data_IF_972682365727
#
_entry.id   IF_972682365727
#
_cell.length_a   1.000
_cell.length_b   1.000
_cell.length_c   1.000
_cell.angle_alpha   90.00
_cell.angle_beta   90.00
_cell.angle_gamma   90.00
#
_symmetry.space_group_name_H-M   'P 1'
#
loop_
_entity.id
_entity.type
_entity.pdbx_description
1 polymer ?
#
# COMPACT_ATOMS: atom_id res chain seq x y z
N UNK A 1 27.62 -18.50 14.66
CA UNK A 1 28.59 -19.63 13.98
C UNK A 1 27.78 -20.59 13.93
N UNK A 2 27.45 -21.36 12.34
CA UNK A 2 26.61 -22.64 12.03
C UNK A 2 28.51 -23.38 12.14
N UNK A 3 28.11 -25.11 13.06
CA UNK A 3 29.08 -25.78 12.97
C UNK A 3 28.79 -27.23 12.31
N UNK A 4 29.53 -27.61 11.68
CA UNK A 4 29.39 -28.70 11.36
C UNK A 4 30.53 -30.08 12.34
N UNK A 5 30.05 -31.41 12.55
CA UNK A 5 30.86 -32.27 13.08
C UNK A 5 31.92 -32.55 12.08
N UNK A 6 33.33 -32.84 12.24
CA UNK A 6 34.08 -32.89 11.02
C UNK A 6 34.09 -34.51 10.90
N UNK A 7 33.68 -35.48 9.97
CA UNK A 7 34.20 -36.63 9.88
C UNK A 7 34.82 -37.56 10.70
N UNK A 8 35.87 -37.03 11.22
CA UNK A 8 36.81 -37.01 12.62
C UNK A 8 36.65 -37.35 13.55
N UNK A 9 35.18 -37.06 13.99
CA UNK A 9 34.77 -36.68 15.38
C UNK A 9 33.27 -37.81 15.19
N UNK A 10 33.13 -39.10 14.50
CA UNK A 10 32.11 -40.04 14.44
C UNK A 10 31.93 -40.65 15.89
N UNK A 11 32.92 -40.50 16.72
CA UNK A 11 32.33 -40.79 17.93
C UNK A 11 31.88 -39.91 18.77
N UNK A 12 31.91 -38.43 18.74
CA UNK A 12 31.20 -36.91 19.41
C UNK A 12 29.83 -37.39 18.49
N UNK A 13 29.88 -37.32 17.52
CA UNK A 13 28.19 -37.51 16.37
C UNK A 13 27.37 -38.65 16.85
N UNK A 14 28.19 -39.95 17.11
CA UNK A 14 27.47 -41.19 17.95
C UNK A 14 26.80 -40.42 19.54
N UNK A 15 27.62 -39.97 20.36
CA UNK A 15 27.23 -39.89 21.83
C UNK A 15 26.25 -38.96 21.74
N UNK A 16 26.33 -37.82 21.20
CA UNK A 16 25.51 -36.82 20.96
C UNK A 16 23.88 -37.22 20.78
N UNK A 17 24.19 -38.03 19.30
CA UNK A 17 22.94 -38.28 18.47
C UNK A 17 22.84 -37.57 17.12
N UNK A 18 24.26 -36.61 17.14
CA UNK A 18 23.91 -35.71 15.57
C UNK A 18 24.76 -36.81 14.45
N UNK A 19 24.05 -36.70 13.74
CA UNK A 19 23.67 -37.41 12.65
C UNK A 19 24.97 -36.67 11.51
N UNK A 20 25.51 -37.36 10.50
CA UNK A 20 26.95 -37.14 10.01
C UNK A 20 26.77 -35.58 9.21
N UNK A 21 25.41 -34.94 8.89
CA UNK A 21 25.15 -34.01 8.56
C UNK A 21 24.55 -32.96 9.40
N UNK A 22 24.33 -32.88 10.53
CA UNK A 22 24.74 -32.17 11.60
C UNK A 22 25.09 -30.83 11.54
N UNK A 23 24.07 -29.67 11.61
CA UNK A 23 24.43 -28.33 11.56
C UNK A 23 23.76 -28.02 11.90
N UNK A 24 24.26 -27.13 13.28
CA UNK A 24 23.76 -26.53 14.06
C UNK A 24 24.70 -25.71 15.18
N UNK A 25 23.89 -24.76 16.07
CA UNK A 25 24.53 -23.31 16.70
C UNK A 25 25.39 -24.15 18.20
N UNK A 26 26.32 -23.36 18.94
CA UNK A 26 26.53 -23.53 20.05
C UNK A 26 25.23 -23.86 21.14
N UNK A 27 24.52 -23.12 21.07
CA UNK A 27 23.42 -23.54 22.07
C UNK A 27 22.53 -24.63 21.56
N UNK A 28 22.41 -25.33 20.79
CA UNK A 28 21.62 -26.55 20.11
C UNK A 28 23.07 -27.92 21.20
N UNK A 29 24.31 -27.64 20.53
CA UNK A 29 25.35 -28.23 21.00
C UNK A 29 25.02 -28.35 22.92
N UNK A 30 24.50 -27.26 23.22
CA UNK A 30 24.64 -26.88 24.79
C UNK A 30 23.49 -28.27 25.18
N UNK A 31 22.76 -28.34 24.31
CA UNK A 31 20.74 -28.81 24.66
C UNK A 31 21.11 -29.88 24.68
N UNK A 32 22.02 -30.71 23.47
CA UNK A 32 22.47 -31.87 23.22
C UNK A 32 23.19 -32.63 24.50
N UNK A 33 24.09 -31.75 24.77
CA UNK A 33 24.80 -32.45 26.25
C UNK A 33 24.01 -32.33 27.32
N UNK A 34 23.41 -31.61 27.16
CA UNK A 34 22.30 -31.38 28.48
C UNK A 34 21.07 -32.36 28.92
N UNK A 35 20.80 -33.09 27.71
CA UNK A 35 19.68 -34.38 27.02
C UNK A 35 20.61 -35.71 27.12
N UNK A 36 21.85 -35.34 26.96
CA UNK A 36 22.73 -36.48 26.77
C UNK A 36 23.08 -36.66 28.94
N UNK A 37 23.41 -35.41 29.46
CA UNK A 37 24.00 -35.78 31.44
C UNK A 37 22.80 -36.09 31.72
N UNK A 38 21.56 -35.80 31.10
CA UNK A 38 20.22 -36.41 32.29
C UNK A 38 20.23 -37.37 32.11
N UNK A 39 19.96 -38.50 30.38
CA UNK A 39 20.01 -39.38 30.39
C UNK A 39 20.47 -40.34 30.65
N UNK A 40 22.00 -39.87 30.90
CA UNK A 40 22.79 -40.85 31.44
C UNK A 40 23.47 -40.66 33.22
N UNK A 41 22.64 -39.39 33.59
CA UNK A 41 22.79 -39.34 35.02
C UNK A 41 24.30 -38.66 35.87
N UNK A 42 24.97 -38.07 34.83
CA UNK A 42 26.52 -38.12 34.77
C UNK A 42 26.38 -37.12 35.71
N UNK A 43 25.81 -36.23 36.36
CA UNK A 43 25.78 -35.41 37.67
C UNK A 43 26.34 -35.72 38.64
N UNK A 44 26.99 -35.00 39.48
CA UNK A 44 28.01 -35.50 40.72
C UNK A 44 26.93 -35.52 41.87
N UNK A 45 26.25 -36.40 42.54
CA UNK A 45 25.70 -36.05 43.15
C UNK A 45 25.66 -34.92 44.17
N UNK A 46 27.52 -35.13 44.62
CA UNK A 46 28.02 -34.28 46.01
C UNK A 46 28.26 -32.54 45.54
N UNK A 47 27.92 -32.40 44.25
CA UNK A 47 28.23 -31.19 43.36
C UNK A 47 27.51 -30.93 42.57
N UNK A 48 26.45 -30.84 42.11
CA UNK A 48 25.34 -30.10 41.00
C UNK A 48 26.17 -29.63 39.64
N UNK A 49 26.98 -28.64 40.08
CA UNK A 49 28.33 -28.12 39.13
C UNK A 49 29.10 -28.74 38.22
N UNK A 50 29.34 -30.06 38.83
CA UNK A 50 30.27 -30.46 38.71
C UNK A 50 29.69 -31.91 37.76
N UNK A 51 30.34 -32.56 36.55
CA UNK A 51 29.90 -33.74 35.94
C UNK A 51 31.04 -34.63 35.67
N UNK A 52 30.45 -36.23 36.28
CA UNK A 52 31.04 -37.31 36.08
C UNK A 52 31.10 -38.01 34.45
N UNK A 53 32.38 -37.45 33.48
CA UNK A 53 32.27 -37.92 32.55
C UNK A 53 32.39 -39.57 31.93
N UNK A 54 31.23 -40.12 31.82
CA UNK A 54 31.27 -41.49 31.27
C UNK A 54 32.16 -41.67 30.28
N UNK A 55 32.68 -43.45 29.94
CA UNK A 55 33.72 -43.88 29.08
C UNK A 55 33.57 -43.02 27.91
N UNK A 56 32.16 -43.09 27.17
CA UNK A 56 32.16 -42.55 25.84
C UNK A 56 32.48 -41.06 25.71
N UNK A 57 32.31 -40.40 26.49
CA UNK A 57 32.33 -39.01 26.59
C UNK A 57 34.66 -38.78 27.08
N UNK A 58 34.60 -39.15 27.73
CA UNK A 58 36.40 -39.37 28.01
C UNK A 58 37.09 -40.04 26.85
N UNK A 59 36.47 -40.34 25.81
CA UNK A 59 37.58 -41.19 24.48
C UNK A 59 36.95 -39.78 23.80
N UNK A 60 36.01 -39.43 23.69
CA UNK A 60 35.42 -38.42 22.86
C UNK A 60 36.86 -36.67 23.27
N UNK A 61 36.37 -37.11 24.38
CA UNK A 61 37.02 -35.63 25.11
C UNK A 61 38.29 -35.72 25.97
N UNK A 62 39.68 -36.12 25.71
CA UNK A 62 40.64 -36.84 26.29
C UNK A 62 41.50 -35.75 26.72
N UNK A 63 40.83 -34.29 26.96
CA UNK A 63 41.45 -33.36 27.54
C UNK A 63 40.82 -32.91 28.82
N UNK A 64 39.54 -33.80 28.47
CA UNK A 64 38.92 -33.47 29.85
C UNK A 64 38.82 -34.51 31.25
N UNK A 65 39.61 -34.04 32.28
CA UNK A 65 39.67 -34.52 33.46
C UNK A 65 38.13 -35.41 33.95
N UNK A 66 38.61 -36.54 34.04
CA UNK A 66 37.02 -37.50 34.89
C UNK A 66 36.04 -36.68 35.34
N UNK A 67 36.61 -35.79 36.16
CA UNK A 67 35.34 -34.57 36.60
C UNK A 67 35.49 -33.67 36.12
N UNK A 68 34.73 -32.66 35.69
CA UNK A 68 34.79 -31.55 34.89
C UNK A 68 33.55 -30.39 34.82
N UNK A 69 33.74 -29.11 35.14
CA UNK A 69 32.94 -27.87 35.48
C UNK A 69 31.93 -28.21 33.83
N UNK A 70 30.50 -28.31 34.45
CA UNK A 70 29.03 -28.22 33.57
C UNK A 70 29.05 -27.45 32.65
N UNK A 71 29.45 -26.03 32.74
CA UNK A 71 29.78 -24.96 31.99
C UNK A 71 31.02 -24.58 30.77
N UNK A 72 32.16 -25.47 31.33
CA UNK A 72 33.17 -25.96 30.24
C UNK A 72 33.37 -26.90 29.77
N UNK A 73 32.17 -27.61 29.66
CA UNK A 73 31.89 -28.46 28.48
C UNK A 73 31.21 -28.11 27.40
N UNK A 74 30.25 -27.67 27.35
CA UNK A 74 30.03 -26.79 25.63
C UNK A 74 31.08 -26.28 25.54
N UNK A 75 32.02 -25.42 25.77
CA UNK A 75 32.65 -24.69 25.48
C UNK A 75 33.83 -25.41 24.66
N UNK A 76 34.90 -26.55 25.60
CA UNK A 76 35.20 -27.57 24.71
C UNK A 76 35.05 -28.29 23.94
N UNK A 77 33.44 -28.80 23.85
CA UNK A 77 33.11 -29.01 22.79
C UNK A 77 33.08 -28.37 21.22
N UNK A 78 32.50 -27.18 21.74
CA UNK A 78 32.38 -26.38 20.69
C UNK A 78 33.71 -26.26 19.59
N UNK A 79 35.09 -25.80 20.69
CA UNK A 79 36.74 -25.93 20.18
C UNK A 79 36.96 -26.81 19.39
N UNK A 80 36.47 -28.17 19.28
CA UNK A 80 36.46 -29.79 18.38
C UNK A 80 35.77 -29.09 17.22
N UNK A 81 35.04 -28.72 17.02
CA UNK A 81 33.63 -28.22 15.78
C UNK A 81 34.42 -27.29 15.00
N UNK A 82 34.07 -27.91 13.86
CA UNK A 82 34.79 -27.36 12.52
C UNK A 82 33.71 -26.32 11.91
N UNK A 83 34.12 -24.90 11.53
CA UNK A 83 32.91 -24.14 10.85
C UNK A 83 32.23 -24.85 9.73
N UNK A 84 30.88 -24.70 9.67
CA UNK A 84 30.37 -25.14 8.48
C UNK A 84 31.18 -24.97 6.99
N UNK A 85 31.03 -25.67 6.01
CA UNK A 85 32.16 -25.68 4.72
C UNK A 85 31.21 -24.87 3.87
N UNK A 86 32.06 -24.07 3.74
CA UNK A 86 31.46 -22.98 2.63
C UNK A 86 31.74 -23.74 1.13
N UNK A 87 29.94 -23.27 0.67
CA UNK A 87 29.61 -24.16 -0.58
C UNK A 87 30.53 -22.95 -1.70
N UNK A 88 31.29 -24.27 -2.19
CA UNK A 88 31.92 -23.74 -3.72
C UNK A 88 31.49 -24.50 -5.06
N UNK A 89 31.06 -23.53 -5.58
CA UNK A 89 30.34 -23.43 -7.35
C UNK A 89 31.84 -23.17 -7.86
N UNK A 90 32.01 -24.76 -8.34
CA UNK A 90 32.89 -25.11 -9.74
C UNK A 90 32.35 -24.97 -11.44
N UNK A 91 32.14 -23.75 -11.83
CA UNK A 91 31.92 -24.00 -13.36
C UNK A 91 33.08 -23.97 -14.11
N UNK A 92 33.13 -24.87 -15.25
CA UNK A 92 33.87 -25.09 -16.27
C UNK A 92 33.06 -24.33 -17.20
N UNK A 93 33.52 -23.17 -18.20
CA UNK A 93 33.01 -22.24 -19.06
C UNK A 93 33.66 -22.99 -20.30
N UNK A 94 32.74 -23.53 -21.38
CA UNK A 94 32.78 -24.06 -22.70
C UNK A 94 32.68 -22.90 -23.46
N UNK A 95 34.28 -22.45 -24.36
CA UNK A 95 33.95 -21.55 -25.44
C UNK A 95 33.49 -22.06 -26.48
N UNK A 96 33.06 -23.27 -26.86
CA UNK A 96 33.16 -23.43 -28.39
C UNK A 96 32.15 -24.07 -28.72
N UNK A 97 30.63 -23.63 -27.75
CA UNK A 97 29.22 -23.94 -27.91
C UNK A 97 28.64 -21.99 -28.03
N UNK A 98 28.17 -21.38 -28.95
CA UNK A 98 26.92 -20.84 -28.79
C UNK A 98 26.07 -20.65 -28.07
N UNK A 99 25.81 -19.13 -27.28
CA UNK A 99 25.43 -18.78 -26.20
C UNK A 99 24.14 -19.71 -25.78
N UNK A 100 23.47 -19.75 -26.51
CA UNK A 100 22.38 -20.44 -26.01
C UNK A 100 22.02 -21.66 -26.03
N UNK A 101 23.32 -22.34 -25.96
CA UNK A 101 23.53 -24.55 -25.69
C UNK A 101 24.38 -24.12 -24.55
N UNK A 102 24.82 -23.48 -23.78
CA UNK A 102 25.61 -23.27 -22.04
C UNK A 102 24.33 -23.32 -21.57
N UNK A 103 24.73 -25.02 -20.73
CA UNK A 103 23.40 -25.68 -20.20
C UNK A 103 23.39 -24.85 -18.57
N UNK A 104 22.61 -23.57 -18.43
CA UNK A 104 22.70 -23.17 -16.65
C UNK A 104 23.01 -24.43 -16.18
N UNK A 105 23.61 -24.12 -14.97
CA UNK A 105 24.03 -25.15 -13.85
C UNK A 105 23.07 -24.77 -13.03
N UNK A 106 22.00 -25.21 -12.75
CA UNK A 106 20.86 -24.85 -11.78
C UNK A 106 21.28 -25.69 -10.69
N UNK A 107 21.45 -25.76 -9.20
CA UNK A 107 21.93 -26.45 -8.18
C UNK A 107 20.84 -26.10 -7.35
N UNK A 108 20.04 -27.30 -6.61
CA UNK A 108 19.25 -27.15 -5.96
C UNK A 108 20.33 -27.21 -4.21
N UNK A 109 20.29 -26.14 -3.41
CA UNK A 109 20.91 -26.20 -2.76
C UNK A 109 19.57 -26.27 -0.95
N UNK A 110 19.65 -27.46 -0.70
CA UNK A 110 18.72 -27.42 0.61
C UNK A 110 19.21 -27.28 1.77
N UNK A 111 18.72 -25.55 2.14
CA UNK A 111 19.50 -25.20 3.28
C UNK A 111 17.93 -25.41 4.22
N UNK A 112 18.45 -26.30 5.13
CA UNK A 112 17.52 -26.05 6.60
C UNK A 112 17.36 -25.18 6.70
N UNK A 113 15.71 -24.24 6.35
CA UNK A 113 15.43 -23.27 7.10
C UNK A 113 15.35 -23.68 8.96
N UNK A 114 15.75 -22.71 9.88
CA UNK A 114 15.56 -23.36 11.63
C UNK A 114 14.21 -23.04 11.34
N UNK A 115 13.41 -23.87 11.53
CA UNK A 115 11.81 -23.52 11.79
C UNK A 115 12.07 -23.79 13.31
N UNK A 116 11.34 -22.73 13.74
CA UNK A 116 11.56 -22.63 15.28
C UNK A 116 10.67 -23.86 16.17
N UNK A 117 11.11 -24.43 16.19
CA UNK A 117 10.40 -25.42 16.51
C UNK A 117 10.79 -26.20 18.17
N UNK A 118 11.81 -24.89 18.42
CA UNK A 118 12.41 -25.17 19.86
C UNK A 118 12.72 -23.61 20.40
N UNK A 119 12.90 -22.55 19.40
CA UNK A 119 12.81 -21.26 20.37
C UNK A 119 11.43 -20.69 20.60
N UNK A 120 11.44 -20.76 22.06
CA UNK A 120 10.74 -20.22 23.24
C UNK A 120 9.71 -19.06 22.14
N UNK A 121 8.38 -19.02 22.47
CA UNK A 121 7.47 -18.12 22.35
C UNK A 121 7.41 -16.96 22.64
N UNK A 122 8.72 -16.17 22.54
CA UNK A 122 8.79 -14.61 23.10
C UNK A 122 9.38 -14.17 22.49
N UNK A 123 9.04 -12.91 21.58
CA UNK A 123 9.59 -11.76 20.90
C UNK A 123 8.97 -12.10 19.46
N UNK A 124 7.74 -12.11 18.80
CA UNK A 124 7.20 -11.84 18.23
C UNK A 124 6.34 -10.56 19.24
N UNK A 125 7.09 -9.40 19.49
CA UNK A 125 6.21 -8.84 20.69
C UNK A 125 5.21 -7.65 19.71
N UNK A 126 3.96 -8.78 19.58
CA UNK A 126 2.72 -8.13 18.72
C UNK A 126 2.85 -6.58 19.40
N UNK A 127 2.67 -5.62 18.86
CA UNK A 127 2.45 -4.48 19.77
C UNK A 127 1.30 -4.79 20.00
N UNK A 128 1.01 -3.90 21.04
CA UNK A 128 -0.39 -4.28 21.75
C UNK A 128 -1.94 -3.97 20.64
N UNK A 129 -2.28 -4.85 20.98
CA UNK A 129 -3.42 -5.17 19.94
C UNK A 129 -4.05 -3.76 19.18
N UNK A 130 -4.11 -2.58 20.13
CA UNK A 130 -4.75 -1.69 19.61
C UNK A 130 -3.87 -0.44 18.92
N UNK A 131 -2.78 -0.93 19.44
CA UNK A 131 -1.66 -0.06 18.17
C UNK A 131 -1.81 -0.44 16.73
N UNK A 132 -1.99 -1.68 16.66
CA UNK A 132 -2.09 -2.25 15.40
C UNK A 132 -3.63 -1.41 14.65
N UNK A 133 -4.55 -1.85 15.86
CA UNK A 133 -5.68 -1.08 15.16
C UNK A 133 -5.98 0.42 14.84
N UNK A 134 -5.43 0.82 15.57
CA UNK A 134 -4.40 2.34 14.82
C UNK A 134 -4.00 2.40 13.95
N UNK A 135 -2.79 2.06 13.73
CA UNK A 135 -2.08 1.57 12.26
C UNK A 135 -3.52 1.38 11.33
N UNK A 136 -3.63 0.76 11.51
CA UNK A 136 -4.80 -0.31 10.22
C UNK A 136 -5.49 1.62 9.94
N UNK A 137 -6.35 1.59 11.38
CA UNK A 137 -7.54 2.61 11.32
C UNK A 137 -6.80 4.68 10.77
N UNK A 138 -5.65 4.69 10.87
CA UNK A 138 -4.47 5.89 10.51
C UNK A 138 -4.27 5.12 8.57
N UNK A 139 -4.06 4.16 8.42
CA UNK A 139 -3.81 3.63 6.77
C UNK A 139 -4.90 3.60 5.98
N UNK A 140 -6.15 3.11 6.66
CA UNK A 140 -7.45 3.38 5.82
C UNK A 140 -7.92 4.81 5.85
N UNK A 141 -7.74 5.41 6.68
CA UNK A 141 -7.72 6.64 6.17
C UNK A 141 -7.30 7.55 5.42
N UNK A 142 -5.71 7.26 5.29
CA UNK A 142 -5.02 7.46 4.11
C UNK A 142 -5.44 6.81 2.75
N UNK A 143 -5.56 5.60 3.09
CA UNK A 143 -6.29 5.11 1.11
C UNK A 143 -7.51 5.73 0.76
N UNK A 144 -8.60 6.07 1.97
CA UNK A 144 -9.39 6.43 1.12
C UNK A 144 -9.58 7.94 1.10
N UNK A 145 -8.21 8.80 1.56
CA UNK A 145 -8.14 10.20 1.20
C UNK A 145 -7.39 10.08 -0.39
N UNK A 146 -6.13 9.07 -0.69
CA UNK A 146 -5.78 8.79 -2.03
C UNK A 146 -6.64 8.41 -2.96
N UNK A 147 -7.79 7.65 -2.58
CA UNK A 147 -8.69 6.97 -3.56
C UNK A 147 -9.61 8.75 -3.86
N UNK A 148 -10.21 9.06 -2.84
CA UNK A 148 -11.18 10.47 -3.48
C UNK A 148 -10.03 11.41 -4.43
N UNK A 149 -8.92 11.93 -3.73
CA UNK A 149 -8.19 12.72 -4.61
C UNK A 149 -7.73 11.79 -6.26
N UNK A 150 -7.18 11.14 -6.22
CA UNK A 150 -7.58 9.74 -7.46
C UNK A 150 -9.09 10.23 -8.33
N UNK A 151 -10.19 10.12 -7.88
CA UNK A 151 -11.06 10.24 -8.13
C UNK A 151 -11.25 11.63 -8.37
N UNK A 152 -10.92 12.45 -8.01
CA UNK A 152 -11.69 13.96 -8.27
C UNK A 152 -10.27 14.31 -9.92
N UNK A 153 -9.24 13.77 -9.33
CA UNK A 153 -8.23 14.17 -10.49
C UNK A 153 -8.64 13.35 -11.82
N UNK A 154 -9.25 12.49 -11.49
CA UNK A 154 -9.76 11.57 -13.07
C UNK A 154 -10.84 12.02 -13.67
N UNK A 155 -12.24 12.27 -12.86
CA UNK A 155 -13.28 13.27 -12.93
C UNK A 155 -12.73 15.01 -13.48
N UNK A 156 -11.93 15.49 -13.45
CA UNK A 156 -11.20 16.51 -13.86
C UNK A 156 -10.40 16.29 -15.04
N UNK A 157 -9.94 14.98 -15.40
CA UNK A 157 -9.23 15.03 -17.08
C UNK A 157 -10.78 14.17 -17.53
N UNK A 158 -11.39 13.63 -17.36
CA UNK A 158 -12.45 13.20 -18.20
C UNK A 158 -13.54 13.93 -18.68
N UNK A 159 -14.07 15.02 -17.77
CA UNK A 159 -15.10 16.50 -18.22
C UNK A 159 -14.34 17.16 -17.55
N UNK A 160 -13.68 18.16 -17.99
CA UNK A 160 -13.20 19.03 -17.44
C UNK A 160 -13.77 20.72 -17.15
N UNK A 161 -15.27 21.06 -18.22
CA UNK A 161 -15.67 21.72 -18.37
C UNK A 161 -17.05 21.55 -17.07
N UNK A 162 -17.70 20.47 -17.74
CA UNK A 162 -18.74 19.48 -16.80
C UNK A 162 -18.19 19.80 -14.97
N UNK A 163 -17.24 19.60 -14.91
CA UNK A 163 -16.55 19.06 -13.77
C UNK A 163 -16.07 20.40 -12.96
N UNK A 164 -15.56 21.41 -13.62
CA UNK A 164 -15.16 22.59 -13.14
C UNK A 164 -16.96 23.61 -12.48
N UNK A 165 -17.87 23.40 -13.37
CA UNK A 165 -18.95 23.96 -13.10
C UNK A 165 -19.81 23.67 -11.74
N UNK A 166 -19.63 22.12 -11.86
CA UNK A 166 -20.37 21.39 -10.36
C UNK A 166 -19.29 21.80 -9.24
N UNK A 167 -17.99 22.07 -9.76
CA UNK A 167 -17.60 21.88 -8.29
C UNK A 167 -17.70 23.42 -7.83
N UNK A 168 -17.77 24.59 -8.85
CA UNK A 168 -18.08 25.90 -8.79
C UNK A 168 -19.02 25.93 -8.34
N UNK A 169 -20.51 25.37 -8.30
CA UNK A 169 -21.67 25.25 -7.87
C UNK A 169 -21.93 24.60 -6.56
N UNK A 170 -20.94 23.71 -6.70
CA UNK A 170 -21.19 22.59 -4.64
C UNK A 170 -20.34 23.71 -3.94
N UNK A 171 -19.36 24.48 -4.29
CA UNK A 171 -18.50 25.33 -3.48
C UNK A 171 -19.43 26.32 -2.86
N UNK A 172 -20.28 26.98 -4.09
CA UNK A 172 -21.35 28.43 -3.43
C UNK A 172 -22.16 27.64 -2.48
N UNK A 173 -22.52 26.29 -3.14
CA UNK A 173 -23.53 25.92 -2.10
C UNK A 173 -23.17 26.02 -0.28
N UNK A 174 -21.82 25.44 -0.37
CA UNK A 174 -21.22 24.98 0.93
C UNK A 174 -21.03 26.31 1.46
N UNK A 175 -20.36 26.86 0.74
CA UNK A 175 -20.43 28.77 1.67
C UNK A 175 -21.64 29.08 1.95
N UNK A 176 -22.55 28.95 1.07
CA UNK A 176 -24.03 29.83 1.89
C UNK A 176 -24.52 28.88 2.74
N UNK A 177 -24.02 27.24 2.64
CA UNK A 177 -24.38 26.77 3.93
C UNK A 177 -23.48 27.44 5.17
N UNK A 178 -22.71 27.81 4.83
CA UNK A 178 -21.53 27.86 6.24
C UNK A 178 -21.60 29.65 6.64
N UNK A 179 -22.74 30.08 5.84
CA UNK A 179 -22.70 31.59 5.90
C UNK A 179 -24.20 32.13 6.28
N UNK A 180 -25.02 30.83 5.91
CA UNK A 180 -26.55 31.11 6.32
C UNK A 180 -26.24 30.17 8.21
N UNK A 181 -25.45 29.20 8.68
CA UNK A 181 -25.13 28.77 9.97
C UNK A 181 -25.43 29.76 11.04
N UNK A 182 -26.08 29.21 12.12
CA UNK A 182 -26.58 29.93 12.92
C UNK A 182 -25.77 30.56 14.02
N UNK A 183 -24.12 30.34 13.84
CA UNK A 183 -23.37 30.28 15.06
C UNK A 183 -22.42 31.48 14.41
N UNK A 184 -22.34 31.53 12.91
CA UNK A 184 -21.15 32.50 12.21
C UNK A 184 -21.64 33.83 12.20
N UNK A 185 -23.16 33.79 12.27
CA UNK A 185 -24.12 34.93 11.74
C UNK A 185 -23.41 36.38 12.63
N UNK A 186 -22.84 36.17 13.72
CA UNK A 186 -22.41 37.34 14.85
C UNK A 186 -21.03 37.74 14.15
N UNK A 187 -20.22 37.00 14.09
CA UNK A 187 -18.66 37.75 13.56
C UNK A 187 -18.26 38.06 12.27
N UNK A 188 -19.65 37.97 11.40
CA UNK A 188 -19.50 38.10 10.26
C UNK A 188 -20.01 39.73 9.35
N UNK A 189 -20.46 40.52 11.03
CA UNK A 189 -21.54 41.42 10.80
C UNK A 189 -20.49 42.83 10.33
N UNK A 190 -18.71 43.15 10.30
CA UNK A 190 -18.04 43.53 10.26
C UNK A 190 -18.00 44.04 8.68
N UNK A 191 -18.75 43.76 7.79
CA UNK A 191 -18.62 43.84 6.51
C UNK A 191 -19.79 44.99 6.07
N UNK A 192 -19.08 46.25 5.55
CA UNK A 192 -20.95 47.23 5.99
C UNK A 192 -21.79 46.30 5.22
N UNK A 193 -23.04 46.53 6.02
CA UNK A 193 -24.34 46.61 5.24
C UNK A 193 -24.73 47.41 4.22
N UNK A 194 -23.97 46.95 2.89
CA UNK A 194 -24.85 47.19 1.60
C UNK A 194 -25.99 45.73 1.73
N UNK A 195 -26.95 45.74 1.74
CA UNK A 195 -28.14 46.40 1.42
C UNK A 195 -27.96 46.39 0.60
N UNK A 196 -28.25 46.18 -0.61
CA UNK A 196 -28.40 45.98 -2.07
C UNK A 196 -28.46 44.97 -2.71
N UNK A 197 -27.59 43.93 -2.43
CA UNK A 197 -27.28 42.66 -2.82
C UNK A 197 -28.71 41.31 -3.49
N UNK A 198 -30.04 42.29 -3.57
CA UNK A 198 -31.03 41.99 -4.51
C UNK A 198 -31.61 42.99 -4.99
N UNK A 199 -31.92 44.11 -4.81
CA UNK A 199 -32.09 45.06 -5.72
C UNK A 199 -31.46 45.16 -6.88
N UNK A 200 -30.25 45.58 -7.24
CA UNK A 200 -29.43 45.73 -8.31
C UNK A 200 -29.86 44.00 -8.88
N UNK A 201 -30.06 43.01 -8.30
CA UNK A 201 -30.36 41.99 -9.05
C UNK A 201 -31.69 41.86 -9.86
N UNK A 202 -32.81 42.58 -9.25
CA UNK A 202 -34.05 42.90 -9.70
C UNK A 202 -33.98 43.77 -10.69
N UNK A 203 -32.93 44.71 -10.81
CA UNK A 203 -33.26 45.58 -11.20
C UNK A 203 -32.40 45.20 -12.54
N UNK A 204 -30.97 44.62 -12.19
CA UNK A 204 -30.70 43.97 -13.82
C UNK A 204 -31.42 42.79 -14.80
N UNK A 205 -32.51 42.35 -13.80
CA UNK A 205 -33.23 41.29 -14.42
C UNK A 205 -34.43 42.05 -15.21
N UNK A 206 -34.77 42.99 -14.66
CA UNK A 206 -35.85 44.10 -15.20
C UNK A 206 -35.82 44.72 -16.17
N UNK A 207 -34.17 45.29 -15.91
CA UNK A 207 -34.04 46.25 -17.34
C UNK A 207 -33.14 45.23 -18.24
N UNK A 208 -32.99 43.85 -18.28
CA UNK A 208 -32.51 42.86 -19.22
C UNK A 208 -33.72 42.92 -19.92
N UNK A 209 -34.92 42.20 -19.14
CA UNK A 209 -36.63 42.44 -19.95
C UNK A 209 -36.50 43.03 -20.43
N UNK A 210 -36.40 44.68 -20.00
CA UNK A 210 -37.37 45.62 -20.78
C UNK A 210 -36.03 45.85 -21.78
N UNK A 211 -35.04 45.13 -21.98
CA UNK A 211 -33.98 45.63 -22.81
C UNK A 211 -34.20 44.29 -24.33
N UNK A 212 -34.56 43.01 -23.63
CA UNK A 212 -34.97 42.13 -24.90
C UNK A 212 -36.70 42.39 -25.15
N UNK A 213 -37.79 43.01 -24.27
CA UNK A 213 -38.39 43.13 -24.63
C UNK A 213 -38.63 44.35 -26.13
N UNK A 214 -38.02 45.54 -25.84
CA UNK A 214 -37.38 46.54 -27.04
C UNK A 214 -36.82 46.07 -28.18
N UNK A 215 -35.96 44.83 -28.35
CA UNK A 215 -35.44 43.96 -29.52
C UNK A 215 -36.28 43.23 -29.82
N UNK A 216 -37.12 42.86 -29.31
CA UNK A 216 -38.74 42.22 -29.66
C UNK A 216 -39.39 42.90 -30.52
N UNK A 217 -39.39 44.28 -30.05
CA UNK A 217 -40.70 45.68 -30.77
C UNK A 217 -39.89 45.51 -31.78
N UNK A 218 -38.42 46.04 -31.83
CA UNK A 218 -37.56 46.33 -32.70
C UNK A 218 -37.52 45.64 -33.93
N UNK A 219 -37.71 43.81 -33.79
CA UNK A 219 -37.61 42.63 -34.67
C UNK A 219 -39.27 42.74 -35.20
N UNK A 220 -40.14 42.81 -34.56
CA UNK A 220 -41.39 42.88 -35.25
C UNK A 220 -41.72 44.31 -35.90
N UNK A 221 -41.48 45.31 -35.03
CA UNK A 221 -41.30 46.91 -36.08
C UNK A 221 -40.56 46.34 -37.54
N UNK A 222 -39.29 45.61 -37.71
CA UNK A 222 -38.62 45.32 -38.97
C UNK A 222 -39.87 44.32 -39.47
N UNK A 223 -40.04 43.90 -39.09
CA UNK A 223 -41.27 42.97 -39.84
C UNK A 223 -42.80 43.12 -40.32
N UNK A 224 -42.99 44.37 -39.91
CA UNK A 224 -43.95 45.07 -40.40
C UNK A 224 -44.16 45.52 -41.22
N UNK A 225 -43.09 46.39 -41.73
CA UNK A 225 -42.66 47.14 -43.44
C UNK A 225 -43.08 46.16 -44.12
N UNK A 226 -42.39 44.74 -43.84
CA UNK A 226 -42.38 43.67 -45.24
C UNK A 226 -43.99 43.29 -44.88
N UNK A 227 -44.69 42.78 -44.05
CA UNK A 227 -45.94 41.99 -44.06
C UNK A 227 -46.68 43.56 -45.02
N UNK A 228 -46.82 44.56 -44.13
CA UNK A 228 -47.55 45.84 -45.17
C UNK A 228 -47.62 45.77 -46.67
N UNK A 229 -46.26 45.87 -47.06
CA UNK A 229 -45.86 45.61 -48.50
C UNK A 229 -46.52 44.55 -49.19
N UNK A 230 -46.36 43.33 -48.18
CA UNK A 230 -46.77 42.37 -49.41
C UNK A 230 -48.21 42.41 -49.35
N UNK A 231 -48.75 42.70 -48.20
CA UNK A 231 -50.47 42.95 -48.13
C UNK A 231 -50.89 43.97 -49.49
N UNK A 232 -49.75 45.25 -49.65
CA UNK A 232 -50.73 46.21 -50.82
C UNK A 232 -50.32 45.36 -52.07
N UNK A 233 -49.05 44.51 -52.51
CA UNK A 233 -48.84 44.13 -53.30
C UNK A 233 -49.72 43.17 -53.59
N UNK A 234 -50.46 42.48 -52.82
CA UNK A 234 -51.55 41.36 -52.82
C UNK A 234 -52.88 42.16 -53.22
N UNK A 235 -52.73 43.60 -52.67
CA UNK A 235 -53.99 44.18 -52.53
C UNK A 235 -54.31 44.84 -54.13
N UNK A 236 -53.26 45.01 -54.90
CA UNK A 236 -52.75 45.71 -56.50
C UNK A 236 -52.75 44.36 -57.10
N UNK A 237 -52.39 43.14 -56.95
CA UNK A 237 -52.76 42.25 -58.00
C UNK A 237 -54.67 41.89 -57.72
N UNK A 238 -54.67 42.10 -57.12
CA UNK A 238 -56.29 41.42 -56.89
C UNK A 238 -56.97 42.43 -57.63
N UNK A 239 -56.71 43.99 -57.57
CA UNK A 239 -57.07 45.37 -58.38
C UNK A 239 -56.65 45.37 -59.99
N UNK A 240 -55.67 44.54 -60.34
CA UNK A 240 -55.45 44.48 -61.74
C UNK A 240 -55.98 43.33 -62.23
N UNK A 241 -56.62 42.08 -61.64
CA UNK A 241 -56.93 40.67 -61.74
C UNK A 241 -59.07 41.70 -61.83
N UNK A 242 -58.84 42.47 -61.36
CA UNK A 242 -60.34 42.88 -61.50
C UNK A 242 -60.78 43.98 -62.88
N UNK A 243 -59.48 44.66 -62.72
CA UNK A 243 -59.67 45.53 -64.62
C UNK A 243 -59.57 44.78 -65.12
N UNK A 244 -59.07 43.86 -65.50
CA UNK A 244 -58.53 42.36 -66.72
C UNK A 244 -60.21 41.89 -66.54
N UNK A 245 -60.86 41.42 -65.66
CA UNK A 245 -62.12 41.05 -65.32
C UNK A 245 -63.29 42.09 -66.35
N UNK A 246 -63.04 43.58 -66.11
CA UNK A 246 -63.89 44.32 -66.83
C UNK A 246 -63.31 44.45 -68.17
N UNK A 247 -62.30 44.41 -68.59
CA UNK A 247 -61.89 44.99 -70.07
C UNK A 247 -61.94 44.04 -71.10
N UNK A 248 -62.50 42.35 -70.52
CA UNK A 248 -63.01 41.63 -71.29
C UNK A 248 -64.81 41.28 -71.81
N UNK A 249 -65.22 42.15 -71.28
CA UNK A 249 -67.20 42.38 -71.43
C UNK A 249 -67.04 43.16 -72.68
#
# INVERSE_FOLDING_TARGET
TVFKVPGTHAALAGVLGMGSEWIGTKEDVASLLWAYVKKHKLQDPNNIAYVILDEALSAVLPQAQHRQLLTALPSTIVSKLVPADRIKFTHLVKLDVPDESNPFTVLDVCIPWRNSDGAVDTQILLPPEASLDELIHEQTKAVKLHKQRRDFFRALAERPVEFMQAVMTSQVADLQAIRYHPKIRGHLSILPEESSSGMWAIDLSKNVQAYTAKLDERKSASHQPQEHKQQEDLEQRQQQQQLRTETNG
#
